data_IF_201432459504
#
_entry.id   IF_201432459504
#
_cell.length_a   1.000
_cell.length_b   1.000
_cell.length_c   1.000
_cell.angle_alpha   90.00
_cell.angle_beta   90.00
_cell.angle_gamma   90.00
#
_symmetry.space_group_name_H-M   'P 1'
#
loop_
_entity.id
_entity.type
_entity.pdbx_description
1 polymer ?
#
# COMPACT_ATOMS: atom_id res chain seq x y z
N UNK A 1 16.75 -4.06 -4.83
CA UNK A 1 16.42 -2.95 -5.06
C UNK A 1 15.95 -2.37 -3.99
N UNK A 2 16.77 -0.47 -3.93
CA UNK A 2 16.50 0.31 -2.48
C UNK A 2 15.16 0.55 -1.97
N UNK A 3 14.30 0.40 -2.62
CA UNK A 3 12.44 0.46 -2.38
C UNK A 3 12.36 -0.65 -1.74
N UNK A 4 12.83 -2.00 -1.68
CA UNK A 4 12.31 -3.27 -0.65
C UNK A 4 13.32 -3.00 0.55
N UNK A 5 14.01 -2.49 1.10
CA UNK A 5 14.70 -1.83 2.15
C UNK A 5 13.49 -0.76 2.70
N UNK A 6 13.00 0.20 2.24
CA UNK A 6 12.19 0.68 2.64
C UNK A 6 11.22 -0.01 3.51
N UNK A 7 10.39 -1.07 2.72
CA UNK A 7 9.43 -1.86 3.23
C UNK A 7 9.60 -2.68 4.52
N UNK A 8 11.04 -3.37 4.40
CA UNK A 8 11.53 -4.04 5.36
C UNK A 8 12.30 -3.78 6.34
N UNK A 9 12.23 -2.00 6.76
CA UNK A 9 12.20 -1.54 7.74
C UNK A 9 10.87 -1.07 8.19
N UNK A 10 10.26 -0.50 7.25
CA UNK A 10 9.02 -0.22 7.85
C UNK A 10 8.47 -1.08 8.51
N UNK A 11 8.37 -2.85 8.07
CA UNK A 11 7.38 -3.79 8.36
C UNK A 11 8.22 -4.08 9.91
N UNK A 12 9.53 -4.27 9.53
CA UNK A 12 10.05 -4.86 10.92
C UNK A 12 9.65 -3.82 12.25
N UNK A 13 9.70 -2.61 12.19
CA UNK A 13 9.45 -1.36 13.17
C UNK A 13 7.92 -1.28 13.57
N UNK A 14 7.36 -1.92 12.25
CA UNK A 14 5.54 -1.82 12.89
C UNK A 14 4.61 -3.21 12.48
N UNK A 15 5.05 -4.30 12.07
CA UNK A 15 4.39 -5.30 11.91
C UNK A 15 3.42 -5.26 11.09
N UNK A 16 3.30 -4.90 10.32
CA UNK A 16 2.88 -4.54 8.90
C UNK A 16 2.22 -5.57 8.07
N UNK A 17 3.00 -6.93 7.98
CA UNK A 17 2.75 -8.00 7.51
C UNK A 17 2.55 -9.16 8.11
N UNK A 18 1.54 -9.92 8.43
CA UNK A 18 1.97 -11.11 9.02
C UNK A 18 1.84 -12.43 8.24
N UNK A 19 1.85 -13.64 8.78
CA UNK A 19 1.43 -14.98 8.05
C UNK A 19 -0.23 -14.96 8.09
N UNK A 20 -0.68 -15.42 6.92
CA UNK A 20 -2.40 -15.12 6.52
C UNK A 20 -2.82 -14.27 6.26
N UNK A 21 -1.87 -13.16 6.09
CA UNK A 21 -2.67 -11.73 5.77
C UNK A 21 -2.73 -11.81 4.22
N UNK A 22 -3.60 -11.00 3.56
CA UNK A 22 -4.22 -10.56 2.68
C UNK A 22 -3.34 -9.20 2.54
N UNK A 23 -2.59 -8.92 1.58
CA UNK A 23 -1.30 -7.66 1.40
C UNK A 23 -2.25 -7.03 -0.67
N UNK A 24 -2.14 -5.98 -0.49
CA UNK A 24 -2.02 -5.15 -1.66
C UNK A 24 -1.42 -4.17 -1.93
N UNK A 25 -0.37 -4.49 -3.31
CA UNK A 25 0.56 -3.49 -3.19
C UNK A 25 0.10 -2.99 -4.38
N UNK A 26 0.29 -1.29 -3.97
CA UNK A 26 0.05 -1.15 -5.44
C UNK A 26 1.16 0.58 -5.54
N UNK A 27 1.34 -0.16 -7.07
CA UNK A 27 3.23 1.13 -7.47
C UNK A 27 4.06 -0.15 -7.09
N UNK A 28 3.69 -1.54 -7.67
CA UNK A 28 4.16 -2.43 -7.10
C UNK A 28 5.36 -2.97 -8.09
N UNK A 29 5.60 -2.02 -9.03
CA UNK A 29 6.91 -2.30 -10.26
C UNK A 29 7.97 -1.79 -9.40
N UNK A 30 9.19 -2.99 -9.73
CA UNK A 30 9.38 -3.92 -10.49
C UNK A 30 8.95 -4.96 -9.61
N UNK A 31 8.38 -5.51 -8.54
CA UNK A 31 7.57 -6.23 -8.07
C UNK A 31 8.42 -6.32 -6.62
N UNK A 32 9.64 -5.73 -6.10
CA UNK A 32 10.21 -5.73 -5.07
C UNK A 32 9.80 -5.43 -3.54
N UNK A 33 8.61 -4.88 -3.17
CA UNK A 33 7.85 -4.71 -2.24
C UNK A 33 6.50 -6.09 -2.08
N UNK A 34 6.38 -6.28 -3.26
CA UNK A 34 5.38 -7.34 -3.08
C UNK A 34 6.21 -9.00 -3.50
N UNK A 35 7.58 -9.01 -3.28
CA UNK A 35 8.34 -10.23 -3.41
C UNK A 35 8.56 -10.28 -1.57
N UNK A 36 8.32 -8.64 -1.06
CA UNK A 36 8.46 -8.93 0.73
C UNK A 36 7.34 -9.25 0.61
N UNK A 37 5.77 -8.82 0.48
CA UNK A 37 4.86 -9.11 1.02
C UNK A 37 4.29 -10.89 0.67
N UNK A 38 4.99 -11.42 -0.24
CA UNK A 38 4.86 -12.33 -0.59
C UNK A 38 5.45 -13.46 0.83
N UNK A 39 6.46 -12.98 1.09
CA UNK A 39 7.22 -14.34 2.16
C UNK A 39 6.66 -13.74 3.29
N UNK A 40 6.44 -12.74 3.91
CA UNK A 40 5.69 -11.82 5.37
C UNK A 40 4.22 -12.41 5.12
N UNK A 41 3.76 -12.60 4.78
CA UNK A 41 2.35 -12.95 4.61
C UNK A 41 2.43 -14.55 4.06
N UNK A 42 3.40 -15.44 3.88
CA UNK A 42 3.46 -16.63 3.82
C UNK A 42 2.85 -16.98 2.88
N UNK A 43 2.57 -16.23 1.54
CA UNK A 43 1.86 -16.96 0.48
C UNK A 43 2.67 -17.71 0.08
N UNK A 44 3.61 -17.91 -0.11
CA UNK A 44 4.34 -18.94 -0.42
C UNK A 44 4.20 -20.30 0.24
N UNK A 45 3.87 -20.62 1.76
CA UNK A 45 3.66 -21.60 2.39
C UNK A 45 4.76 -21.86 2.56
N UNK A 46 5.91 -21.27 2.24
CA UNK A 46 6.93 -21.69 3.12
C UNK A 46 7.65 -21.58 4.75
N UNK A 47 6.36 -21.60 5.92
CA UNK A 47 6.01 -21.30 6.52
C UNK A 47 5.01 -22.73 7.28
N UNK A 48 4.52 -23.74 7.34
CA UNK A 48 3.80 -24.95 7.32
C UNK A 48 2.74 -24.78 8.18
N UNK A 49 3.83 -24.31 10.13
CA UNK A 49 2.98 -24.17 11.02
C UNK A 49 2.08 -23.02 11.26
N UNK A 50 1.93 -22.15 9.89
CA UNK A 50 1.79 -20.66 10.12
C UNK A 50 0.41 -20.62 8.74
N UNK A 51 -0.78 -19.93 8.99
CA UNK A 51 -1.55 -19.86 7.79
C UNK A 51 -1.00 -19.24 6.61
N UNK A 52 -1.43 -19.33 5.38
CA UNK A 52 -1.02 -18.72 3.91
C UNK A 52 -1.54 -17.34 3.66
N UNK A 53 -1.33 -16.75 3.07
CA UNK A 53 -1.49 -14.97 2.79
C UNK A 53 -2.30 -15.30 1.50
N UNK A 54 -2.12 -13.82 1.14
CA UNK A 54 -2.53 -13.60 -0.37
C UNK A 54 -2.17 -12.49 -0.46
N UNK A 55 -1.22 -11.91 -1.85
CA UNK A 55 -0.40 -11.22 -2.27
C UNK A 55 -1.07 -10.42 -3.60
N UNK A 56 -1.30 -9.46 -3.85
CA UNK A 56 -1.62 -8.46 -5.09
C UNK A 56 -1.23 -7.49 -5.08
N UNK A 57 -0.38 -7.46 -6.29
CA UNK A 57 0.42 -6.35 -6.43
C UNK A 57 -0.03 -5.72 -8.07
N UNK A 58 -0.19 -4.22 -8.09
CA UNK A 58 -0.87 -3.69 -9.07
C UNK A 58 -0.19 -2.22 -9.57
N UNK A 59 -0.04 -1.89 -10.80
CA UNK A 59 1.10 -0.99 -11.48
C UNK A 59 0.85 -0.38 -12.93
N UNK A 60 0.80 0.80 -12.98
CA UNK A 60 0.78 1.35 -14.14
C UNK A 60 1.65 0.72 -15.32
N UNK A 61 2.72 0.22 -15.00
CA UNK A 61 4.31 -0.46 -15.29
C UNK A 61 3.82 -2.14 -15.32
N UNK A 62 4.68 -2.70 -15.84
CA UNK A 62 5.03 -4.01 -16.34
C UNK A 62 5.35 -4.36 -14.73
N UNK A 63 4.95 -5.80 -14.39
CA UNK A 63 5.60 -5.83 -12.95
C UNK A 63 6.33 -7.45 -13.46
N UNK A 64 7.93 -7.46 -13.00
CA UNK A 64 8.17 -8.73 -13.56
C UNK A 64 7.35 -9.89 -12.73
N UNK A 65 7.29 -11.53 -13.07
CA UNK A 65 7.02 -11.97 -12.66
C UNK A 65 7.07 -12.52 -10.93
N UNK A 66 6.34 -11.97 -10.04
CA UNK A 66 6.31 -13.01 -8.71
C UNK A 66 5.54 -13.97 -8.12
N UNK A 67 6.49 -14.95 -8.11
CA UNK A 67 5.49 -16.41 -7.81
C UNK A 67 5.35 -16.01 -6.43
N UNK A 68 3.80 -16.81 -5.93
CA UNK A 68 2.88 -16.62 -5.70
C UNK A 68 1.89 -15.35 -5.01
N UNK A 69 2.11 -14.33 -6.39
CA UNK A 69 1.46 -13.62 -5.96
C UNK A 69 0.57 -13.06 -7.11
N UNK A 70 -0.76 -12.50 -7.42
CA UNK A 70 -1.70 -12.26 -8.31
C UNK A 70 -1.03 -10.64 -8.83
N UNK A 71 -0.88 -10.48 -9.82
CA UNK A 71 -0.23 -9.22 -10.41
C UNK A 71 -0.80 -8.76 -11.78
N UNK A 72 -1.37 -7.35 -11.81
CA UNK A 72 -2.18 -6.02 -12.63
C UNK A 72 -0.92 -5.31 -12.69
N UNK A 73 0.05 -5.70 -14.16
CA UNK A 73 0.86 -4.96 -14.26
C UNK A 73 -0.01 -4.39 -15.52
N UNK A 74 0.82 -3.11 -16.55
CA UNK A 74 0.12 -2.19 -17.29
C UNK A 74 -1.33 -1.44 -16.59
N UNK A 75 -1.89 -1.60 -15.79
CA UNK A 75 -2.94 -1.41 -15.03
C UNK A 75 -3.10 -0.16 -14.07
N UNK A 76 -3.64 0.97 -14.51
CA UNK A 76 -4.16 2.12 -13.76
C UNK A 76 -4.65 1.34 -12.61
N UNK A 77 -4.28 2.03 -11.45
CA UNK A 77 -5.00 1.41 -10.07
C UNK A 77 -6.01 2.63 -10.22
N UNK A 78 -6.64 3.70 -10.22
CA UNK A 78 -7.11 4.91 -10.61
C UNK A 78 -8.76 4.49 -11.15
N UNK A 79 -8.26 3.46 -11.93
CA UNK A 79 -9.62 2.95 -13.01
C UNK A 79 -10.44 2.18 -11.98
N UNK A 80 -11.30 1.73 -11.92
CA UNK A 80 -12.44 1.38 -11.58
C UNK A 80 -12.31 -0.18 -12.22
N UNK A 81 -12.22 0.08 -13.11
CA UNK A 81 -11.91 -1.59 -13.52
C UNK A 81 -10.86 -2.26 -13.10
N UNK A 82 -9.61 -1.46 -12.90
CA UNK A 82 -8.49 -1.65 -12.24
C UNK A 82 -8.95 -2.62 -10.94
N UNK A 83 -9.70 -1.24 -10.04
CA UNK A 83 -9.82 -1.92 -8.59
C UNK A 83 -11.37 -3.15 -8.48
N UNK A 84 -11.94 -2.74 -9.53
CA UNK A 84 -13.01 -4.10 -9.82
C UNK A 84 -12.33 -5.66 -10.08
N UNK A 85 -11.04 -5.39 -10.77
CA UNK A 85 -10.20 -7.06 -11.56
C UNK A 85 -9.61 -7.20 -9.70
N UNK A 86 -9.08 -6.38 -8.96
CA UNK A 86 -8.75 -6.66 -8.11
C UNK A 86 -9.47 -7.06 -7.06
N UNK A 87 -10.10 -6.61 -6.94
CA UNK A 87 -11.54 -7.06 -6.00
C UNK A 87 -12.13 -8.42 -6.39
N UNK A 88 -12.01 -8.79 -7.44
CA UNK A 88 -12.61 -9.97 -8.10
C UNK A 88 -11.75 -11.47 -7.98
N UNK A 89 -10.18 -10.70 -7.61
CA UNK A 89 -9.80 -11.78 -7.62
C UNK A 89 -9.34 -12.38 -6.09
N UNK A 90 -9.72 -11.49 -5.03
CA UNK A 90 -9.60 -11.59 -3.70
C UNK A 90 -10.79 -12.82 -3.45
N UNK A 91 -12.07 -12.68 -4.08
CA UNK A 91 -13.37 -13.12 -4.00
C UNK A 91 -14.02 -12.10 -2.58
N UNK A 92 -13.98 -13.49 -1.66
CA UNK A 92 -14.62 -13.30 0.05
C UNK A 92 -13.47 -12.55 0.64
N UNK A 93 -12.57 -12.55 0.53
CA UNK A 93 -11.32 -11.85 1.37
C UNK A 93 -11.21 -10.43 1.30
N UNK A 94 -11.17 -10.30 2.69
CA UNK A 94 -10.83 -8.93 3.37
C UNK A 94 -9.86 -8.62 3.33
N UNK A 95 -9.08 -7.32 3.03
CA UNK A 95 -7.53 -6.63 3.50
C UNK A 95 -7.18 -6.33 4.58
N UNK A 96 -5.91 -6.95 4.67
CA UNK A 96 -5.26 -6.80 6.20
C UNK A 96 -4.55 -5.69 5.80
N UNK A 97 -3.93 -5.64 5.18
CA UNK A 97 -2.65 -4.43 4.46
C UNK A 97 -2.79 -3.92 3.56
N UNK A 98 -2.98 -2.73 3.02
CA UNK A 98 -2.59 -2.26 1.86
C UNK A 98 -1.18 -1.34 1.87
N UNK A 99 -0.70 -1.13 0.74
CA UNK A 99 0.93 -0.52 0.69
C UNK A 99 0.63 -0.20 -0.92
N UNK A 100 0.76 1.32 -0.81
CA UNK A 100 1.26 2.54 -1.46
C UNK A 100 2.19 2.80 -1.55
N UNK A 101 3.44 2.58 -3.03
CA UNK A 101 4.50 3.33 -3.22
C UNK A 101 4.31 4.35 -4.36
N UNK A 102 3.27 4.55 -5.03
CA UNK A 102 2.90 5.42 -5.89
C UNK A 102 3.37 6.37 -5.93
N UNK A 103 3.87 7.00 -6.95
CA UNK A 103 4.13 8.35 -7.28
C UNK A 103 3.71 8.90 -8.45
N UNK A 104 2.71 9.87 -8.50
CA UNK A 104 2.59 10.69 -10.08
C UNK A 104 4.21 10.80 -10.93
N UNK A 105 4.49 11.13 -11.91
CA UNK A 105 5.15 11.58 -12.45
C UNK A 105 5.33 13.72 -12.04
N UNK A 106 6.53 13.79 -11.94
CA UNK A 106 6.58 15.32 -11.44
C UNK A 106 6.89 15.76 -12.32
N UNK A 107 5.30 16.53 -12.20
CA UNK A 107 5.07 17.85 -13.82
C UNK A 107 6.11 19.26 -13.27
N UNK A 108 6.82 19.51 -12.36
CA UNK A 108 7.80 20.50 -11.95
C UNK A 108 6.87 21.71 -11.70
N UNK A 109 5.31 21.87 -11.56
CA UNK A 109 4.35 22.51 -11.34
C UNK A 109 3.89 22.02 -9.49
N UNK A 110 4.40 22.73 -9.00
CA UNK A 110 4.48 22.10 -7.50
C UNK A 110 3.03 21.97 -6.96
N UNK A 111 2.05 23.05 -7.67
CA UNK A 111 0.72 22.83 -6.77
C UNK A 111 -0.17 21.20 -7.52
N UNK A 112 0.22 21.38 -9.08
CA UNK A 112 -0.33 19.93 -10.06
C UNK A 112 0.24 19.09 -9.09
N UNK A 113 1.73 18.83 -8.95
CA UNK A 113 2.26 17.76 -8.39
C UNK A 113 1.91 17.11 -7.28
N UNK A 114 1.45 18.44 -6.44
CA UNK A 114 0.84 18.21 -4.85
C UNK A 114 -0.39 17.89 -5.44
N UNK A 115 -1.32 17.86 -5.99
CA UNK A 115 -2.61 17.80 -6.37
C UNK A 115 -2.55 16.02 -6.80
N UNK A 116 -1.84 15.59 -7.66
CA UNK A 116 -1.73 14.68 -8.03
C UNK A 116 -1.52 13.28 -6.96
N UNK A 117 -0.75 13.63 -6.37
CA UNK A 117 -0.05 12.57 -4.96
C UNK A 117 -1.50 12.90 -4.25
N UNK A 118 -2.04 13.70 -3.90
CA UNK A 118 -3.36 13.61 -3.41
C UNK A 118 -4.17 12.76 -3.89
N UNK A 119 -4.92 13.11 -4.95
CA UNK A 119 -5.25 12.52 -6.22
C UNK A 119 -5.12 10.31 -6.07
N UNK A 120 -3.75 10.04 -5.77
CA UNK A 120 -3.51 9.06 -5.77
C UNK A 120 -3.76 8.64 -4.47
N UNK A 121 -3.17 8.90 -2.98
CA UNK A 121 -3.49 8.90 -1.96
C UNK A 121 -5.07 8.68 -1.46
N UNK A 122 -5.93 9.66 -2.09
CA UNK A 122 -7.44 9.39 -1.66
C UNK A 122 -7.92 8.13 -2.35
N UNK A 123 -7.39 8.13 -3.62
CA UNK A 123 -8.30 6.29 -4.21
C UNK A 123 -7.28 5.36 -3.61
N UNK A 124 -6.43 5.54 -3.08
CA UNK A 124 -6.07 4.22 -2.28
C UNK A 124 -6.94 4.10 -0.98
N UNK A 125 -7.41 5.41 -0.11
CA UNK A 125 -8.04 5.10 1.32
C UNK A 125 -9.50 4.95 0.72
N UNK A 126 -9.59 5.14 -0.39
CA UNK A 126 -11.30 4.89 -0.79
C UNK A 126 -11.29 3.46 -1.20
N UNK A 127 -10.14 2.85 -1.31
CA UNK A 127 -10.14 1.68 -2.17
C UNK A 127 -10.20 0.57 -0.52
N UNK A 128 -9.12 1.18 0.26
CA UNK A 128 -8.72 0.57 1.52
C UNK A 128 -9.88 0.34 2.24
N UNK A 129 -10.93 1.25 2.50
CA UNK A 129 -11.94 1.45 3.31
C UNK A 129 -12.46 0.83 2.95
N UNK A 130 -13.31 0.19 1.67
CA UNK A 130 -13.67 -0.56 1.01
C UNK A 130 -13.98 -2.44 1.20
N UNK A 131 -12.39 -2.54 1.31
CA UNK A 131 -11.99 -3.67 0.91
C UNK A 131 -10.87 -4.42 2.51
N UNK A 132 -10.95 -3.24 3.79
CA UNK A 132 -10.16 -3.64 4.41
C UNK A 132 -11.38 -4.67 5.93
N UNK A 133 -10.32 -5.44 6.37
CA UNK A 133 -11.02 -5.98 7.50
C UNK A 133 -10.81 -5.15 8.70
N UNK A 134 -11.39 -5.16 10.06
CA UNK A 134 -11.27 -4.33 11.22
C UNK A 134 -9.76 -4.84 11.60
N UNK A 135 -9.19 -3.15 11.88
CA UNK A 135 -8.05 -3.45 12.66
C UNK A 135 -6.65 -3.84 11.17
N UNK A 136 -7.22 -3.40 10.21
CA UNK A 136 -6.44 -3.20 9.01
C UNK A 136 -5.24 -2.35 8.86
N UNK A 137 -4.14 -2.23 8.33
CA UNK A 137 -3.32 -1.01 8.13
C UNK A 137 -3.05 -0.86 6.63
N UNK A 138 -2.68 0.51 7.14
CA UNK A 138 -2.89 1.41 5.37
C UNK A 138 -1.06 2.02 5.68
N UNK A 139 -0.45 1.81 4.36
CA UNK A 139 0.97 2.44 4.26
C UNK A 139 0.58 3.01 2.84
N UNK A 140 0.83 4.84 2.87
CA UNK A 140 1.30 5.29 1.70
C UNK A 140 1.97 6.21 1.76
N UNK A 141 2.92 6.00 0.27
CA UNK A 141 3.95 7.38 0.52
C UNK A 141 3.06 8.75 -0.34
N UNK A 142 3.97 9.65 0.81
CA UNK A 142 2.88 10.87 0.44
C UNK A 142 4.47 12.01 -0.04
N UNK A 143 4.13 13.02 -0.14
CA UNK A 143 5.62 14.26 -0.66
C UNK A 143 5.25 15.35 0.62
N UNK A 144 6.28 15.83 1.10
CA UNK A 144 6.21 17.00 2.05
C UNK A 144 5.53 17.92 2.00
N UNK A 145 5.00 18.25 0.52
CA UNK A 145 4.71 19.59 -0.45
C UNK A 145 2.97 19.49 0.19
N UNK A 146 2.23 20.00 0.59
CA UNK A 146 0.79 20.51 0.64
C UNK A 146 0.07 20.42 1.75
N UNK A 147 -1.18 19.71 1.73
CA UNK A 147 -2.12 20.24 2.83
C UNK A 147 -1.76 18.12 3.43
N UNK A 148 -0.98 17.70 3.48
CA UNK A 148 -0.35 16.14 4.30
C UNK A 148 -1.74 16.34 5.75
N UNK A 149 -1.57 17.31 6.25
CA UNK A 149 -2.90 17.38 7.57
C UNK A 149 -4.37 17.35 7.30
N UNK A 150 -4.45 17.96 6.31
CA UNK A 150 -6.04 17.68 5.74
C UNK A 150 -6.04 16.01 5.20
N UNK A 151 -5.03 15.11 4.30
CA UNK A 151 -5.24 14.09 4.37
C UNK A 151 -4.97 12.88 5.84
N UNK A 152 -4.10 13.13 6.57
CA UNK A 152 -4.18 12.57 7.53
C UNK A 152 -5.58 12.64 8.64
N UNK A 153 -5.79 14.12 8.47
CA UNK A 153 -7.51 14.13 9.27
C UNK A 153 -8.76 13.22 8.61
N UNK A 154 -8.62 12.95 7.53
CA UNK A 154 -9.25 12.08 6.70
C UNK A 154 -9.02 10.80 6.82
N UNK A 155 -8.15 10.26 7.50
CA UNK A 155 -7.67 8.76 7.32
C UNK A 155 -8.26 8.65 9.07
N UNK A 156 -7.69 9.31 9.68
CA UNK A 156 -8.34 9.20 11.49
C UNK A 156 -9.86 9.12 11.49
N UNK A 157 -10.35 9.47 10.33
CA UNK A 157 -11.97 9.04 10.67
C UNK A 157 -12.20 7.32 10.12
N UNK A 158 -10.87 6.67 9.82
CA UNK A 158 -11.69 5.33 9.71
C UNK A 158 -10.72 4.15 10.36
N UNK A 159 -9.37 4.68 11.03
CA UNK A 159 -8.22 4.30 11.44
C UNK A 159 -7.94 5.08 12.33
N UNK A 160 -7.54 4.35 13.86
CA UNK A 160 -7.31 4.47 15.11
C UNK A 160 -6.07 5.45 15.40
N UNK A 161 -5.68 5.31 14.87
CA UNK A 161 -4.19 5.94 14.82
C UNK A 161 -3.34 6.24 13.37
N UNK A 162 -2.66 7.58 13.25
CA UNK A 162 -2.28 7.62 11.78
C UNK A 162 -0.99 8.56 12.29
N UNK A 163 0.17 8.26 11.57
CA UNK A 163 1.30 8.92 11.59
C UNK A 163 2.34 9.01 10.62
N UNK A 164 3.23 10.34 10.42
CA UNK A 164 4.08 10.12 9.30
C UNK A 164 5.38 9.61 9.73
N UNK A 165 5.93 8.38 8.70
CA UNK A 165 6.75 7.71 8.96
C UNK A 165 7.97 8.21 7.98
N UNK A 166 9.40 8.12 8.47
CA UNK A 166 10.49 7.84 7.24
C UNK A 166 11.22 6.76 7.32
N UNK A 167 11.13 6.01 6.28
CA UNK A 167 12.73 5.16 6.61
C UNK A 167 13.90 5.64 6.44
N UNK A 168 14.66 5.07 6.75
CA UNK A 168 16.33 5.50 7.36
C UNK A 168 16.23 5.00 5.60
N UNK A 169 15.97 4.05 5.25
CA UNK A 169 16.86 3.63 3.55
C UNK A 169 16.04 4.92 2.15
N UNK A 170 15.31 5.57 3.16
CA UNK A 170 15.19 7.31 1.83
C UNK A 170 16.62 7.64 2.18
N UNK A 171 16.66 8.66 0.80
CA UNK A 171 18.05 9.55 0.68
C UNK A 171 17.62 10.32 1.86
N UNK A 172 18.74 10.98 1.82
CA UNK A 172 19.09 12.55 2.96
C UNK A 172 18.24 13.29 1.82
N UNK A 173 18.30 13.66 0.84
CA UNK A 173 17.70 14.60 -0.08
C UNK A 173 15.98 14.09 -0.87
N UNK A 174 15.97 12.41 -0.55
CA UNK A 174 14.33 12.68 -0.55
C UNK A 174 13.82 12.83 0.04
N UNK A 175 12.44 13.58 0.07
CA UNK A 175 11.51 13.92 0.45
C UNK A 175 10.52 12.97 0.73
N UNK A 176 10.74 11.12 0.67
CA UNK A 176 9.84 10.25 0.74
C UNK A 176 9.36 9.80 2.17
N UNK A 177 8.43 10.57 2.31
CA UNK A 177 7.91 9.97 3.45
C UNK A 177 6.12 9.43 3.36
N UNK A 178 5.58 8.17 4.19
CA UNK A 178 4.79 7.81 4.50
C UNK A 178 4.05 7.78 5.72
N UNK A 179 2.47 7.62 5.34
CA UNK A 179 1.57 7.93 6.40
C UNK A 179 1.47 6.54 6.48
N UNK A 180 1.57 6.13 7.84
CA UNK A 180 1.31 4.88 8.47
C UNK A 180 0.07 4.54 9.41
N UNK A 181 -1.19 4.81 8.54
CA UNK A 181 -2.54 4.25 9.69
C UNK A 181 -3.23 2.66 10.24
N UNK A 182 -3.27 2.67 11.43
CA UNK A 182 -3.60 1.26 11.87
C UNK A 182 -5.11 1.30 12.78
N UNK A 183 -5.41 0.19 12.40
CA UNK A 183 -6.43 -0.01 13.06
C UNK A 183 -8.12 0.76 12.51
N UNK A 184 -7.77 -0.33 11.33
CA UNK A 184 -9.53 0.09 10.79
C UNK A 184 -10.48 -0.26 11.77
N UNK A 185 -11.34 0.66 11.84
CA UNK A 185 -12.35 0.61 12.70
C UNK A 185 -13.81 0.32 11.97
N UNK A 186 -13.76 0.39 10.75
CA UNK A 186 -14.99 0.29 9.55
C UNK A 186 -15.40 1.97 9.07
N UNK A 187 -16.52 1.51 8.31
CA UNK A 187 -17.31 2.54 7.88
C UNK A 187 -18.41 3.04 8.86
N UNK A 188 -19.01 2.21 9.92
CA UNK A 188 -20.33 2.55 10.70
C UNK A 188 -20.04 3.09 12.04
N UNK A 189 -19.98 4.56 12.31
CA UNK A 189 -19.30 5.57 13.23
C UNK A 189 -21.14 5.52 13.84
#
# INVERSE_FOLDING_TARGET
>A
CRSAFKLLELDQKYGLIKPGYTVIDCGAAPGSWTQIAVKHSNADGSMPSKPKGTVVGVDLLQIYPVEHAILFGNSDFLRKETQDKIRSSLGDRRVDCVLSDMAPNATGVRSLDQENITTLCYSVLRFAILMSTPNASLLMKVWDNGDVPKLEKSILEYYQTVKRVKPRASRDDSAENFILARGFVGIER
#
